data_IF_572319554810
#
_entry.id   IF_572319554810
#
_cell.length_a   1.000
_cell.length_b   1.000
_cell.length_c   1.000
_cell.angle_alpha   90.00
_cell.angle_beta   90.00
_cell.angle_gamma   90.00
#
_symmetry.space_group_name_H-M   'P 1'
#
loop_
_entity.id
_entity.type
_entity.pdbx_description
1 polymer ?
#
# COMPACT_ATOMS: atom_id res chain seq x y z
N UNK A 1 10.49 -8.08 10.67
CA UNK A 1 9.12 -8.65 11.24
C UNK A 1 8.20 -8.73 10.46
N UNK A 2 7.53 -9.70 10.63
CA UNK A 2 6.52 -9.89 9.70
C UNK A 2 5.23 -10.40 10.84
N UNK A 3 4.14 -9.12 10.57
CA UNK A 3 3.20 -9.13 11.16
C UNK A 3 1.86 -10.22 10.47
N UNK A 4 1.32 -11.13 11.02
CA UNK A 4 0.17 -11.56 10.63
C UNK A 4 -1.33 -10.79 10.69
N UNK A 5 -1.57 -10.44 9.53
CA UNK A 5 -2.66 -9.42 9.52
C UNK A 5 -3.93 -10.65 8.78
N UNK A 6 -4.10 -11.78 8.81
CA UNK A 6 -4.69 -12.21 7.41
C UNK A 6 -5.82 -12.40 8.13
N UNK A 7 -6.14 -12.99 9.40
CA UNK A 7 -7.75 -12.15 10.22
C UNK A 7 -8.18 -10.77 10.00
N UNK A 8 -7.07 -9.92 10.33
CA UNK A 8 -7.76 -8.60 10.24
C UNK A 8 -8.26 -8.21 8.97
N UNK A 9 -7.30 -8.69 7.60
CA UNK A 9 -7.15 -8.30 6.29
C UNK A 9 -8.89 -9.22 6.05
N UNK A 10 -9.58 -10.04 6.29
CA UNK A 10 -10.76 -10.71 6.18
C UNK A 10 -11.79 -9.78 6.37
N UNK A 11 -11.82 -9.30 7.94
CA UNK A 11 -13.08 -8.95 9.06
C UNK A 11 -13.11 -7.44 7.99
N UNK A 12 -11.90 -6.73 7.45
CA UNK A 12 -11.61 -5.10 6.73
C UNK A 12 -12.71 -4.89 5.56
N UNK A 13 -13.53 -4.27 5.07
CA UNK A 13 -13.79 -3.75 4.11
C UNK A 13 -12.92 -3.59 2.98
N UNK A 14 -12.73 -3.94 1.93
CA UNK A 14 -11.79 -3.78 0.68
C UNK A 14 -12.43 -3.13 0.12
N UNK A 15 -11.49 -1.98 0.41
CA UNK A 15 -11.71 -0.65 -0.65
C UNK A 15 -11.08 -0.86 -2.17
N UNK A 16 -12.01 -0.36 -3.11
CA UNK A 16 -11.60 -1.05 -4.52
C UNK A 16 -10.91 0.36 -5.64
N UNK A 17 -10.06 0.92 -4.62
CA UNK A 17 -9.37 1.92 -5.23
C UNK A 17 -8.85 1.20 -6.60
N UNK A 18 -9.12 2.61 -7.72
CA UNK A 18 -9.13 2.15 -8.88
C UNK A 18 -8.01 2.17 -9.14
N UNK A 19 -6.78 0.91 -9.60
CA UNK A 19 -5.38 1.17 -10.10
C UNK A 19 -5.44 1.47 -11.31
N UNK A 20 -4.28 2.36 -11.69
CA UNK A 20 -4.37 2.85 -13.00
C UNK A 20 -4.07 1.15 -13.73
N UNK A 21 -4.35 1.48 -14.67
CA UNK A 21 -4.31 0.26 -16.09
C UNK A 21 -2.92 0.36 -16.33
N UNK A 22 -1.63 -0.77 -16.07
CA UNK A 22 -0.92 -0.94 -16.34
C UNK A 22 -0.53 -0.34 -17.87
N UNK A 23 -0.91 -0.58 -19.05
CA UNK A 23 -1.31 -0.34 -20.36
C UNK A 23 -1.07 1.45 -20.68
N UNK A 24 -1.99 1.69 -19.54
CA UNK A 24 -2.14 3.63 -19.88
C UNK A 24 -1.25 3.98 -19.37
N UNK A 25 -0.45 3.76 -18.44
CA UNK A 25 0.82 3.82 -18.03
C UNK A 25 1.92 3.89 -19.09
N UNK A 26 2.29 2.60 -19.87
CA UNK A 26 3.08 2.37 -20.53
C UNK A 26 2.85 3.50 -22.02
N UNK A 27 1.61 3.41 -22.39
CA UNK A 27 0.94 4.55 -23.89
C UNK A 27 0.97 5.92 -23.37
N UNK A 28 1.30 6.39 -22.08
CA UNK A 28 1.23 8.04 -21.68
C UNK A 28 2.93 7.85 -22.02
N UNK A 29 3.62 6.76 -21.41
CA UNK A 29 5.11 7.13 -21.39
C UNK A 29 5.97 7.00 -22.93
N UNK A 30 4.80 6.62 -23.40
CA UNK A 30 5.69 6.15 -25.21
C UNK A 30 6.14 7.32 -25.87
N UNK A 31 7.40 7.04 -26.29
CA UNK A 31 8.08 8.70 -26.88
C UNK A 31 8.35 9.44 -25.84
N UNK A 32 8.37 9.41 -24.43
CA UNK A 32 9.45 9.92 -23.76
C UNK A 32 10.80 9.72 -23.93
N UNK A 33 11.67 10.55 -24.04
CA UNK A 33 13.20 10.84 -24.46
C UNK A 33 14.08 10.45 -23.08
N UNK A 34 13.19 10.89 -22.12
CA UNK A 34 14.11 10.86 -20.77
C UNK A 34 12.68 10.28 -19.88
N UNK A 35 12.93 8.94 -18.99
CA UNK A 35 12.11 8.39 -18.14
C UNK A 35 12.97 8.74 -16.54
N UNK A 36 12.26 9.12 -15.31
CA UNK A 36 12.73 9.20 -14.20
C UNK A 36 11.48 8.18 -12.92
N UNK A 37 12.03 6.90 -12.41
CA UNK A 37 11.32 6.43 -11.67
C UNK A 37 11.71 6.34 -9.99
N UNK A 38 10.22 7.42 -9.20
CA UNK A 38 10.91 7.01 -7.50
C UNK A 38 10.60 5.81 -7.10
N UNK A 39 11.28 5.39 -6.47
CA UNK A 39 10.98 4.24 -5.19
C UNK A 39 10.24 4.67 -4.15
N UNK A 40 9.05 4.48 -4.09
CA UNK A 40 8.20 4.65 -2.98
C UNK A 40 8.34 3.52 -2.32
N UNK A 41 9.27 2.50 -1.72
CA UNK A 41 9.01 0.75 -0.97
C UNK A 41 8.45 1.14 0.09
N UNK A 42 8.68 2.20 0.90
CA UNK A 42 8.61 2.35 2.21
C UNK A 42 7.43 3.36 2.09
N UNK A 43 6.77 3.53 1.29
CA UNK A 43 5.62 4.73 1.35
C UNK A 43 4.73 3.72 2.03
N UNK A 44 4.11 2.30 2.88
CA UNK A 44 3.42 2.44 3.74
C UNK A 44 3.83 3.13 5.25
N UNK A 45 5.17 2.93 5.68
CA UNK A 45 5.50 3.21 6.66
C UNK A 45 5.51 4.95 6.67
N UNK A 46 4.88 5.25 6.05
CA UNK A 46 5.03 7.42 5.73
C UNK A 46 3.76 7.91 6.08
N UNK A 47 2.75 6.81 5.45
CA UNK A 47 1.31 6.95 5.28
C UNK A 47 0.73 7.06 7.00
N UNK A 48 0.46 7.98 8.19
CA UNK A 48 -0.34 7.88 9.10
C UNK A 48 -1.62 7.47 9.09
N UNK A 49 -1.72 6.25 10.13
CA UNK A 49 -2.69 5.76 10.19
C UNK A 49 -3.92 6.61 11.06
N UNK A 50 -5.51 6.56 10.81
CA UNK A 50 -6.28 7.38 11.41
C UNK A 50 -6.13 6.69 13.17
N UNK A 51 -6.59 7.66 13.74
CA UNK A 51 -6.21 7.80 15.47
C UNK A 51 -7.10 6.11 15.83
N UNK A 52 -8.22 6.16 15.25
CA UNK A 52 -9.84 5.48 15.67
C UNK A 52 -9.02 4.35 15.33
N UNK A 53 -8.50 3.63 14.14
CA UNK A 53 -7.56 2.20 13.39
C UNK A 53 -6.53 1.74 14.27
N UNK A 54 -6.13 2.56 15.44
CA UNK A 54 -4.92 2.14 15.61
C UNK A 54 -4.71 1.00 16.37
N UNK A 55 -5.63 0.81 17.14
CA UNK A 55 -6.23 -0.22 18.15
C UNK A 55 -6.28 -1.73 17.31
N UNK A 56 -6.96 -1.25 16.01
CA UNK A 56 -7.21 -2.79 15.57
C UNK A 56 -5.74 -3.23 14.57
N UNK A 57 -4.68 -2.10 14.39
CA UNK A 57 -3.71 -2.74 13.88
C UNK A 57 -2.41 -3.38 15.46
N UNK A 58 -3.07 -3.30 16.33
CA UNK A 58 -1.94 -4.25 17.19
C UNK A 58 -2.07 -5.77 17.57
N UNK A 59 -0.59 -5.89 17.64
CA UNK A 59 -0.11 -7.33 17.40
C UNK A 59 0.70 -7.63 19.08
N UNK A 60 0.95 -8.85 19.18
CA UNK A 60 1.19 -9.84 20.44
C UNK A 60 2.86 -10.13 20.13
N UNK A 61 3.64 -9.85 20.76
CA UNK A 61 5.29 -10.30 20.67
C UNK A 61 5.58 -11.33 21.56
N UNK A 62 5.92 -12.71 21.36
CA UNK A 62 5.90 -13.09 22.47
C UNK A 62 7.85 -12.16 23.49
N UNK A 63 7.31 -12.14 24.46
CA UNK A 63 8.46 -11.58 25.36
C UNK A 63 9.43 -12.75 25.98
#
# INVERSE_FOLDING_TARGET
MCIDFRFLNEACPKDFYPLLRINQLVDSTFGCELLSMMDTSQGYDQIMLALEDCKRVSFITSA
#
